data_IF_730925382780
#
_entry.id   IF_730925382780
#
_cell.length_a   1.000
_cell.length_b   1.000
_cell.length_c   1.000
_cell.angle_alpha   90.00
_cell.angle_beta   90.00
_cell.angle_gamma   90.00
#
_symmetry.space_group_name_H-M   'P 1'
#
loop_
_entity.id
_entity.type
_entity.pdbx_description
1 polymer ?
#
# COMPACT_ATOMS: atom_id res chain seq x y z
N UNK A 1 21.84 2.60 4.03
CA UNK A 1 21.61 1.89 2.69
C UNK A 1 20.09 2.86 2.74
N UNK A 2 19.78 4.19 3.36
CA UNK A 2 19.00 5.00 2.87
C UNK A 2 18.23 4.65 1.35
N UNK A 3 17.48 3.26 1.82
CA UNK A 3 16.73 3.93 0.21
C UNK A 3 15.32 4.92 0.70
N UNK A 4 15.26 6.34 -0.15
CA UNK A 4 14.31 7.12 0.04
C UNK A 4 13.02 7.06 -0.04
N UNK A 5 12.32 6.88 1.91
CA UNK A 5 11.10 6.49 1.81
C UNK A 5 10.45 7.19 0.82
N UNK A 6 10.75 8.48 0.66
CA UNK A 6 9.43 9.22 -0.12
C UNK A 6 9.15 8.71 -1.60
N UNK A 7 10.20 7.79 -2.42
CA UNK A 7 10.14 7.24 -3.88
C UNK A 7 8.90 6.07 -3.79
N UNK A 8 8.67 5.24 -2.20
CA UNK A 8 8.28 3.97 -1.91
C UNK A 8 6.65 4.91 -1.59
N UNK A 9 6.28 5.84 -0.88
CA UNK A 9 5.09 6.55 -0.75
C UNK A 9 4.95 6.88 -1.80
N UNK A 10 5.17 7.45 -2.55
CA UNK A 10 4.25 8.09 -4.02
C UNK A 10 4.27 7.36 -4.80
N UNK A 11 5.03 5.87 -4.99
CA UNK A 11 4.57 4.56 -5.66
C UNK A 11 3.20 4.05 -5.30
N UNK A 12 3.44 3.79 -3.81
CA UNK A 12 1.67 3.29 -2.74
C UNK A 12 1.18 4.55 -3.79
N UNK A 13 0.84 5.80 -3.55
CA UNK A 13 -0.22 6.73 -3.92
C UNK A 13 -0.76 7.31 -5.31
N UNK A 14 -0.30 6.48 -6.14
CA UNK A 14 -0.02 6.04 -7.63
C UNK A 14 -1.35 5.29 -7.80
N UNK A 15 -2.14 4.58 -6.94
CA UNK A 15 -3.01 3.85 -6.78
C UNK A 15 -4.15 4.88 -6.16
N UNK A 16 -4.96 4.92 -6.88
CA UNK A 16 -6.35 6.22 -6.91
C UNK A 16 -7.14 6.57 -5.20
N UNK A 17 -6.94 5.14 -4.55
CA UNK A 17 -7.86 5.15 -3.48
C UNK A 17 -6.42 5.45 -2.24
N UNK A 18 -5.04 5.61 -1.97
CA UNK A 18 -4.78 5.86 -1.58
C UNK A 18 -3.52 7.29 -1.51
N UNK A 19 -3.89 8.32 -0.32
CA UNK A 19 -3.02 9.11 -0.27
C UNK A 19 -1.59 9.12 0.66
N UNK A 20 -0.82 9.92 0.75
CA UNK A 20 0.76 9.92 1.45
C UNK A 20 0.54 9.69 2.44
N UNK A 21 -0.73 9.83 3.50
CA UNK A 21 -1.03 9.43 5.18
C UNK A 21 -0.63 7.86 4.93
N UNK A 22 -1.49 7.28 4.37
CA UNK A 22 -2.02 6.32 4.05
C UNK A 22 -0.67 5.33 3.66
N UNK A 23 0.31 5.95 2.32
CA UNK A 23 1.70 5.51 2.08
C UNK A 23 2.42 5.02 3.60
N UNK A 24 2.36 6.22 4.70
CA UNK A 24 3.30 6.24 5.03
C UNK A 24 2.98 5.12 6.17
N UNK A 25 1.73 5.19 6.49
CA UNK A 25 1.10 4.45 7.66
C UNK A 25 1.20 3.02 7.19
N UNK A 26 1.48 2.41 5.72
CA UNK A 26 1.72 1.18 5.25
C UNK A 26 3.68 0.96 5.58
N UNK A 27 4.20 2.19 5.16
CA UNK A 27 5.09 1.64 5.33
C UNK A 27 5.31 1.73 6.47
N UNK A 28 4.98 2.03 7.49
CA UNK A 28 5.51 1.68 9.21
C UNK A 28 5.06 0.59 9.20
N UNK A 29 3.76 0.34 8.96
CA UNK A 29 3.16 -0.88 9.37
C UNK A 29 3.99 -2.38 8.51
N UNK A 30 4.49 -2.55 7.77
CA UNK A 30 4.81 -3.46 6.93
C UNK A 30 6.23 -3.13 7.19
N UNK A 31 6.97 -2.19 7.21
CA UNK A 31 8.13 -2.25 6.94
C UNK A 31 9.01 -2.01 5.81
N UNK A 32 8.67 -2.81 4.96
CA UNK A 32 9.22 -2.21 3.46
C UNK A 32 7.62 -3.07 2.47
N UNK A 33 8.38 -2.29 1.34
CA UNK A 33 7.56 -2.07 -0.14
C UNK A 33 7.13 -3.51 -0.44
N UNK A 34 8.04 -4.10 -0.51
CA UNK A 34 7.94 -6.10 -0.86
C UNK A 34 6.81 -6.55 0.20
N UNK A 35 7.10 -6.28 1.57
CA UNK A 35 6.43 -6.69 2.32
C UNK A 35 4.42 -6.47 2.24
N UNK A 36 4.30 -5.32 1.58
CA UNK A 36 2.71 -4.80 1.05
C UNK A 36 2.51 -5.67 0.09
N UNK A 37 3.19 -5.45 -1.38
CA UNK A 37 3.04 -6.30 -2.21
C UNK A 37 2.49 -7.52 -1.86
N UNK A 38 3.50 -8.63 -0.94
CA UNK A 38 3.06 -10.12 -0.53
C UNK A 38 1.99 -9.87 0.60
N UNK A 39 1.80 -8.87 0.96
CA UNK A 39 0.80 -9.11 1.96
C UNK A 39 -0.78 -9.23 1.33
N UNK A 40 -1.15 -9.64 2.59
CA UNK A 40 -3.08 -10.37 1.82
C UNK A 40 -3.61 -9.57 1.91
N UNK A 41 -5.23 -9.47 1.58
CA UNK A 41 -6.44 -8.68 1.33
C UNK A 41 -6.87 -8.40 2.98
N UNK A 42 -6.77 -9.40 3.93
CA UNK A 42 -6.83 -9.01 5.00
C UNK A 42 -5.72 -8.67 6.09
N UNK A 43 -4.68 -8.55 5.68
CA UNK A 43 -3.70 -7.72 6.18
C UNK A 43 -3.42 -6.25 6.24
N UNK A 44 -3.76 -6.36 4.37
CA UNK A 44 -3.78 -4.56 4.19
C UNK A 44 -4.99 -4.22 4.52
N UNK A 45 -6.43 -4.74 4.95
CA UNK A 45 -7.69 -4.21 5.38
C UNK A 45 -7.77 -3.92 7.09
N UNK A 46 -6.59 -4.85 7.95
CA UNK A 46 -6.48 -4.51 9.20
C UNK A 46 -5.61 -3.44 10.05
N UNK A 47 -4.87 -2.31 8.36
CA UNK A 47 -3.78 -2.03 9.38
C UNK A 47 -4.36 -0.58 9.90
N UNK A 48 -3.81 -0.50 11.09
CA UNK A 48 -4.60 0.78 11.78
C UNK A 48 -4.24 1.93 11.33
N UNK A 49 -5.38 2.58 10.68
CA UNK A 49 -5.68 4.20 10.07
C UNK A 49 -5.51 3.58 8.97
N UNK A 50 -5.87 2.49 8.28
CA UNK A 50 -5.80 2.06 7.14
C UNK A 50 -7.61 1.50 6.82
N UNK A 51 -8.57 2.23 6.13
CA UNK A 51 -9.47 2.35 6.17
C UNK A 51 -9.71 0.33 5.75
N UNK A 52 -10.81 -0.57 6.23
CA UNK A 52 -10.46 -1.12 5.01
C UNK A 52 -11.07 -1.33 3.62
N UNK A 53 -11.78 -0.57 3.14
CA UNK A 53 -11.96 -0.57 1.65
C UNK A 53 -10.57 0.07 0.62
N UNK A 54 -9.78 0.66 1.76
CA UNK A 54 -8.57 1.41 0.97
C UNK A 54 -7.30 0.40 0.66
N UNK A 55 -7.44 -0.68 2.02
CA UNK A 55 -6.64 -1.89 2.02
C UNK A 55 -7.00 -3.06 0.66
N UNK A 56 -8.32 -2.95 0.78
CA UNK A 56 -8.74 -3.74 -0.19
C UNK A 56 -8.54 -3.47 -1.97
N UNK A 57 -9.16 -2.48 -1.77
CA UNK A 57 -8.46 -1.72 -3.53
C UNK A 57 -7.30 -1.61 -3.62
N UNK A 58 -5.96 -1.13 -2.66
CA UNK A 58 -4.68 -1.78 -2.58
C UNK A 58 -4.23 -3.07 -3.19
N UNK A 59 -4.89 -4.14 -2.86
CA UNK A 59 -4.82 -5.30 -3.17
C UNK A 59 -5.32 -5.85 -4.50
N UNK A 60 -6.36 -5.03 -4.98
CA UNK A 60 -6.89 -5.32 -5.87
C UNK A 60 -5.96 -4.48 -7.09
N UNK A 61 -5.63 -3.03 -6.83
CA UNK A 61 -4.62 -2.61 -7.81
C UNK A 61 -3.54 -3.64 -8.03
N UNK A 62 -3.01 -4.19 -7.17
CA UNK A 62 -1.71 -5.33 -7.21
C UNK A 62 -2.16 -6.22 -7.94
N UNK A 63 -3.55 -6.77 -7.46
CA UNK A 63 -3.60 -8.35 -7.93
C UNK A 63 -4.44 -8.40 -9.36
N UNK A 64 -5.05 -7.07 -9.51
CA UNK A 64 -5.95 -7.17 -10.71
C UNK A 64 -5.16 -7.15 -12.12
N UNK A 65 -5.32 -7.50 -13.28
CA UNK A 65 -4.67 -8.09 -14.58
C UNK A 65 -4.83 -6.61 -15.05
N UNK A 66 -4.10 -5.80 -15.61
CA UNK A 66 -3.84 -4.82 -16.18
C UNK A 66 -4.86 -4.67 -17.47
N UNK A 67 -6.01 -4.24 -17.52
CA UNK A 67 -6.69 -3.59 -18.49
C UNK A 67 -6.02 -3.31 -19.85
N UNK A 68 -6.26 -3.39 -20.97
CA UNK A 68 -5.42 -3.42 -22.10
C UNK A 68 -6.06 -1.70 -22.68
#
# INVERSE_FOLDING_TARGET
MIFSLNNYIDMITEVKSINKTDGQTLLHAFGSLEKILNSSNKQLSVCPGLGTLKGQRLYQAFNQPFKR
#
